data_IF_697128009278
#
_entry.id   IF_697128009278
#
_cell.length_a   1.000
_cell.length_b   1.000
_cell.length_c   1.000
_cell.angle_alpha   90.00
_cell.angle_beta   90.00
_cell.angle_gamma   90.00
#
_symmetry.space_group_name_H-M   'P 1'
#
loop_
_entity.id
_entity.type
_entity.pdbx_description
1 polymer ?
#
# COMPACT_ATOMS: atom_id res chain seq x y z
N UNK A 1 -33.16 -29.32 88.73
CA UNK A 1 -33.94 -28.35 87.51
C UNK A 1 -33.46 -28.69 86.01
N UNK A 2 -34.91 -29.52 85.81
CA UNK A 2 -34.66 -30.09 83.99
C UNK A 2 -34.93 -29.16 83.02
N UNK A 3 -33.97 -29.38 82.21
CA UNK A 3 -34.35 -28.83 80.24
C UNK A 3 -34.34 -29.83 79.70
N UNK A 4 -35.44 -30.06 78.96
CA UNK A 4 -35.39 -30.91 77.86
C UNK A 4 -34.88 -30.34 76.54
N UNK A 5 -34.14 -31.53 75.82
CA UNK A 5 -34.16 -31.46 74.47
C UNK A 5 -35.08 -31.51 73.30
N UNK A 6 -35.65 -31.10 72.19
CA UNK A 6 -36.73 -30.99 71.61
C UNK A 6 -35.65 -32.45 70.30
N UNK A 7 -36.74 -33.35 70.03
CA UNK A 7 -36.01 -34.02 68.56
C UNK A 7 -36.03 -33.28 67.66
N UNK A 8 -35.17 -33.32 66.53
CA UNK A 8 -35.95 -32.78 64.79
C UNK A 8 -35.36 -34.05 64.02
N UNK A 9 -36.90 -33.98 63.47
CA UNK A 9 -37.30 -34.63 62.50
C UNK A 9 -36.52 -34.50 61.24
N UNK A 10 -36.00 -35.79 60.54
CA UNK A 10 -35.19 -35.85 59.32
C UNK A 10 -35.99 -35.93 58.25
N UNK A 11 -36.33 -34.40 57.44
CA UNK A 11 -36.78 -34.74 56.11
C UNK A 11 -35.72 -35.25 54.65
N UNK A 12 -35.96 -36.42 54.39
CA UNK A 12 -35.30 -36.43 53.05
C UNK A 12 -35.29 -35.78 52.23
N UNK A 13 -34.57 -34.77 51.53
CA UNK A 13 -34.37 -33.98 49.96
C UNK A 13 -33.95 -34.88 49.44
N UNK A 14 -34.60 -35.70 48.37
CA UNK A 14 -34.07 -36.07 47.22
C UNK A 14 -33.84 -35.16 46.09
N UNK A 15 -32.17 -35.05 45.67
CA UNK A 15 -31.26 -34.55 45.49
C UNK A 15 -31.97 -34.74 43.60
N UNK A 16 -32.27 -34.23 43.00
CA UNK A 16 -32.60 -33.94 41.56
C UNK A 16 -31.34 -33.85 40.48
N UNK A 17 -30.53 -34.72 40.12
CA UNK A 17 -29.09 -34.44 39.55
C UNK A 17 -29.38 -34.02 37.62
N UNK A 18 -29.63 -32.67 38.25
CA UNK A 18 -29.48 -31.81 36.36
C UNK A 18 -28.49 -32.45 35.63
N UNK A 19 -28.61 -32.89 34.95
CA UNK A 19 -27.58 -32.94 34.04
C UNK A 19 -27.55 -31.66 33.38
N UNK A 20 -26.72 -31.03 34.01
CA UNK A 20 -26.16 -29.58 32.74
C UNK A 20 -25.12 -30.18 31.64
N UNK A 21 -25.55 -31.08 30.03
CA UNK A 21 -24.73 -30.86 28.78
C UNK A 21 -24.59 -29.93 28.67
N UNK A 22 -23.25 -29.60 28.95
CA UNK A 22 -22.17 -28.68 28.51
C UNK A 22 -22.18 -28.80 26.73
N UNK A 23 -22.83 -27.99 26.29
CA UNK A 23 -22.91 -27.72 24.88
C UNK A 23 -21.51 -26.95 24.62
N UNK A 24 -20.42 -28.16 24.74
CA UNK A 24 -19.08 -27.74 23.71
C UNK A 24 -20.01 -26.28 22.39
N UNK A 25 -19.58 -25.61 22.82
CA UNK A 25 -19.52 -24.81 21.56
C UNK A 25 -18.35 -24.96 20.73
N UNK A 26 -18.98 -24.93 19.52
CA UNK A 26 -18.15 -25.40 18.35
C UNK A 26 -16.81 -24.48 18.44
N UNK A 27 -15.62 -24.62 18.65
CA UNK A 27 -14.58 -24.29 18.52
C UNK A 27 -14.11 -23.24 17.29
N UNK A 28 -13.98 -21.95 17.67
CA UNK A 28 -13.61 -20.95 16.60
C UNK A 28 -12.58 -22.17 15.50
N UNK A 29 -13.35 -22.63 14.03
CA UNK A 29 -12.60 -23.37 13.17
C UNK A 29 -11.16 -22.43 12.99
N UNK A 30 -10.33 -23.26 13.64
CA UNK A 30 -8.79 -22.61 13.14
C UNK A 30 -8.49 -21.70 11.99
N UNK A 31 -8.47 -20.53 11.88
CA UNK A 31 -8.70 -19.41 11.06
C UNK A 31 -7.35 -19.11 10.68
N UNK A 32 -6.43 -19.87 9.43
CA UNK A 32 -5.18 -19.10 9.30
C UNK A 32 -5.43 -17.96 8.58
N UNK A 33 -4.24 -16.93 9.82
CA UNK A 33 -4.16 -15.56 9.66
C UNK A 33 -2.95 -15.18 8.27
N UNK A 34 -3.29 -15.09 7.35
CA UNK A 34 -1.81 -14.41 6.49
C UNK A 34 -1.26 -13.12 7.19
N UNK A 35 -0.17 -12.30 7.12
CA UNK A 35 -0.09 -11.12 7.83
C UNK A 35 0.63 -10.54 6.21
N UNK A 36 0.26 -9.27 6.05
CA UNK A 36 0.71 -8.25 4.90
C UNK A 36 0.98 -7.16 5.58
N UNK A 37 2.57 -6.72 5.58
CA UNK A 37 2.90 -5.36 5.62
C UNK A 37 3.42 -4.59 4.53
N UNK A 38 3.60 -2.96 4.41
CA UNK A 38 4.27 -2.61 3.72
C UNK A 38 3.71 -1.58 2.69
N UNK A 39 3.47 -1.65 1.53
CA UNK A 39 3.77 -0.47 0.95
C UNK A 39 1.86 0.64 1.63
N UNK A 40 1.94 1.78 1.49
CA UNK A 40 0.56 1.80 1.39
C UNK A 40 0.36 2.63 0.17
N UNK A 41 0.92 2.50 -0.72
CA UNK A 41 0.08 2.81 -2.34
C UNK A 41 -0.60 1.15 -2.49
N UNK A 42 -0.32 0.23 -1.94
CA UNK A 42 -1.05 -0.85 -1.97
C UNK A 42 -2.00 -1.38 -1.23
N UNK A 43 -1.93 -0.31 -0.01
CA UNK A 43 -3.04 -0.78 1.32
C UNK A 43 -4.88 -1.10 0.99
N UNK A 44 -4.66 -0.58 -0.18
CA UNK A 44 -6.36 -0.37 -0.76
C UNK A 44 -6.88 -1.59 -1.24
N UNK A 45 -5.47 -2.06 -2.51
CA UNK A 45 -5.89 -3.17 -3.29
C UNK A 45 -5.42 -4.54 -2.13
N UNK A 46 -4.42 -4.35 -1.50
CA UNK A 46 -4.09 -5.44 -0.39
C UNK A 46 -5.32 -5.57 0.87
N UNK A 47 -6.34 -4.64 0.73
CA UNK A 47 -7.58 -4.90 1.65
C UNK A 47 -8.62 -5.94 0.82
N UNK A 48 -8.74 -5.26 -0.51
CA UNK A 48 -9.70 -5.58 -1.52
C UNK A 48 -9.48 -7.20 -1.86
N UNK A 49 -8.29 -7.53 -2.02
CA UNK A 49 -7.72 -8.76 -2.50
C UNK A 49 -8.39 -9.87 -0.96
N UNK A 50 -7.66 -9.35 0.04
CA UNK A 50 -7.99 -10.19 1.17
C UNK A 50 -9.42 -10.36 1.57
N UNK A 51 -10.48 -9.13 1.51
CA UNK A 51 -11.56 -9.16 1.39
C UNK A 51 -12.43 -10.51 0.47
N UNK A 52 -11.36 -10.00 -0.64
CA UNK A 52 -12.14 -11.13 -2.48
C UNK A 52 -11.24 -12.63 -1.70
N UNK A 53 -10.43 -13.17 -1.52
CA UNK A 53 -10.20 -14.04 -1.03
C UNK A 53 -10.34 -14.54 -0.27
N UNK A 54 -10.63 -14.05 1.14
CA UNK A 54 -11.83 -14.47 2.56
C UNK A 54 -13.12 -14.97 1.94
N UNK A 55 -13.88 -14.68 1.04
CA UNK A 55 -15.17 -14.77 0.30
C UNK A 55 -14.56 -16.26 -0.64
N UNK A 56 -13.48 -16.32 -1.37
CA UNK A 56 -13.35 -17.49 -1.88
C UNK A 56 -12.72 -18.68 -0.95
N UNK A 57 -12.10 -18.21 -0.10
CA UNK A 57 -11.31 -19.57 0.68
C UNK A 57 -11.94 -19.14 2.33
N UNK A 58 -13.31 -20.11 2.58
CA UNK A 58 -13.66 -19.81 3.61
C UNK A 58 -12.09 -20.26 4.73
N UNK A 59 -12.22 -19.46 6.02
CA UNK A 59 -11.14 -20.45 6.84
C UNK A 59 -10.01 -19.58 7.07
N UNK A 60 -9.70 -18.61 6.04
CA UNK A 60 -8.31 -17.50 5.94
C UNK A 60 -8.34 -16.50 5.92
N UNK A 61 -7.99 -15.93 6.56
CA UNK A 61 -8.00 -14.61 6.93
C UNK A 61 -6.68 -13.93 6.70
N UNK A 62 -6.59 -12.15 5.81
CA UNK A 62 -5.62 -11.39 5.86
C UNK A 62 -5.82 -10.36 6.12
N UNK A 63 -4.60 -10.27 7.03
CA UNK A 63 -4.53 -8.93 7.51
C UNK A 63 -3.57 -8.37 6.96
N UNK A 64 -3.73 -6.77 6.61
CA UNK A 64 -2.94 -5.89 5.53
C UNK A 64 -2.62 -4.37 6.99
N UNK A 65 -1.06 -4.32 6.72
CA UNK A 65 -1.02 -2.89 7.05
C UNK A 65 0.19 -2.20 6.09
N UNK A 66 -0.53 -0.98 5.85
CA UNK A 66 0.18 -0.44 4.79
C UNK A 66 1.32 1.18 5.44
N UNK A 67 1.99 1.22 6.06
CA UNK A 67 2.93 1.73 6.87
C UNK A 67 4.52 2.01 5.61
N UNK A 68 4.58 1.69 4.58
CA UNK A 68 5.06 2.17 3.21
C UNK A 68 6.26 0.91 3.16
N UNK A 69 6.49 0.60 2.35
CA UNK A 69 7.45 -0.84 1.17
C UNK A 69 8.93 -1.34 2.42
N UNK A 70 9.55 0.09 2.98
CA UNK A 70 10.75 -0.21 3.90
C UNK A 70 9.81 -0.54 5.34
N UNK A 71 8.74 -0.11 5.74
CA UNK A 71 8.24 -1.20 6.84
C UNK A 71 7.68 -2.71 6.59
N UNK A 72 7.30 -2.78 5.50
CA UNK A 72 7.08 -4.41 5.16
C UNK A 72 8.18 -5.21 5.02
N UNK A 73 9.71 -4.64 4.65
CA UNK A 73 10.64 -5.00 4.48
C UNK A 73 11.62 -5.72 5.75
N UNK A 74 11.07 -4.76 6.88
CA UNK A 74 11.27 -4.50 8.09
C UNK A 74 10.67 -5.92 8.71
N UNK A 75 9.06 -5.99 8.49
CA UNK A 75 8.38 -6.94 9.08
C UNK A 75 8.65 -8.21 8.65
N UNK A 76 9.27 -8.13 7.45
CA UNK A 76 9.94 -9.67 6.46
C UNK A 76 11.23 -9.86 7.83
N UNK A 77 12.22 -9.32 7.70
CA UNK A 77 13.05 -9.51 8.43
C UNK A 77 12.85 -9.90 10.00
N UNK A 78 12.02 -8.73 10.62
CA UNK A 78 11.73 -9.74 11.86
C UNK A 78 10.79 -10.41 12.43
N UNK A 79 10.38 -11.16 10.93
CA UNK A 79 9.01 -12.77 11.12
C UNK A 79 7.41 -12.17 11.53
N UNK A 80 7.44 -10.82 11.25
CA UNK A 80 6.14 -10.14 11.70
C UNK A 80 5.20 -10.57 10.76
N UNK A 81 5.32 -10.19 9.74
CA UNK A 81 4.61 -10.53 8.60
C UNK A 81 5.17 -11.80 7.52
N UNK A 82 4.23 -12.07 6.95
CA UNK A 82 4.50 -13.48 6.17
C UNK A 82 4.66 -12.77 4.50
N UNK A 83 4.06 -11.61 4.53
CA UNK A 83 4.24 -11.23 3.08
C UNK A 83 4.66 -9.69 3.19
N UNK A 84 5.43 -8.78 2.48
CA UNK A 84 5.89 -7.56 1.87
C UNK A 84 5.20 -6.86 0.68
N UNK A 85 4.10 -6.13 0.61
CA UNK A 85 3.64 -5.41 -0.24
C UNK A 85 5.31 -4.28 -0.93
N UNK A 86 5.06 -3.71 -1.81
CA UNK A 86 6.19 -3.10 -2.04
C UNK A 86 5.86 -2.18 -3.64
N UNK A 87 6.35 -1.20 -3.44
CA UNK A 87 5.86 -0.37 -4.91
C UNK A 87 6.68 0.02 -5.39
N UNK A 88 7.95 -0.53 -5.12
CA UNK A 88 9.80 -0.12 -5.22
C UNK A 88 10.10 -1.86 -5.38
N UNK A 89 11.13 -1.59 -6.05
CA UNK A 89 12.23 -3.28 -6.08
C UNK A 89 12.80 -3.22 -4.31
N UNK A 90 13.53 -4.39 -4.15
CA UNK A 90 13.64 -4.51 -2.92
C UNK A 90 15.20 -3.79 -2.92
N UNK A 91 15.65 -3.25 -1.69
CA UNK A 91 17.04 -2.66 -1.49
C UNK A 91 18.04 -3.66 -1.48
N UNK A 92 19.61 -3.95 -1.92
CA UNK A 92 20.50 -4.72 -1.95
C UNK A 92 20.62 -5.15 0.00
N UNK A 93 20.69 -4.08 0.83
CA UNK A 93 21.02 -3.90 2.28
C UNK A 93 19.73 -4.58 2.97
N UNK A 94 18.26 -4.74 2.65
CA UNK A 94 17.48 -5.76 2.70
C UNK A 94 17.20 -6.70 2.40
N UNK A 95 17.45 -6.61 1.13
CA UNK A 95 17.41 -8.57 0.82
C UNK A 95 18.90 -9.11 1.49
N UNK A 96 20.21 -8.16 1.59
CA UNK A 96 20.86 -9.25 2.56
C UNK A 96 21.02 -9.25 3.98
N UNK A 97 19.89 -8.01 4.63
CA UNK A 97 19.40 -8.60 6.02
C UNK A 97 18.36 -9.76 6.24
N UNK A 98 17.29 -9.95 5.36
CA UNK A 98 16.99 -11.41 5.12
C UNK A 98 17.21 -12.20 5.31
N UNK A 99 18.20 -11.91 3.90
CA UNK A 99 19.25 -13.44 3.77
C UNK A 99 19.95 -13.95 4.91
N UNK A 100 20.80 -13.34 5.66
CA UNK A 100 21.40 -13.14 6.49
C UNK A 100 20.62 -13.43 7.83
N UNK A 101 19.18 -12.96 8.22
CA UNK A 101 18.46 -13.16 9.17
C UNK A 101 17.77 -14.71 8.76
N UNK A 102 17.40 -15.29 8.15
CA UNK A 102 16.88 -15.97 7.89
C UNK A 102 17.16 -17.09 7.17
N UNK A 103 18.99 -17.05 6.35
CA UNK A 103 19.15 -18.10 5.81
C UNK A 103 18.56 -18.52 3.97
N UNK A 104 17.59 -17.42 3.92
CA UNK A 104 16.97 -17.50 2.54
C UNK A 104 16.84 -16.49 1.62
N UNK A 105 16.52 -16.45 0.56
CA UNK A 105 16.82 -15.20 -0.28
C UNK A 105 15.14 -14.84 0.23
N UNK A 106 15.74 -12.89 -0.68
CA UNK A 106 13.91 -12.86 -0.61
C UNK A 106 13.45 -12.78 -2.20
N UNK A 107 11.98 -13.56 -2.35
CA UNK A 107 11.64 -14.26 -3.75
C UNK A 107 11.17 -13.11 -4.03
N UNK A 108 10.87 -12.41 -5.06
CA UNK A 108 10.30 -11.05 -5.63
C UNK A 108 8.58 -12.22 -6.22
N UNK A 109 7.50 -11.35 -6.27
CA UNK A 109 6.44 -11.76 -7.33
C UNK A 109 5.78 -10.10 -7.48
N UNK A 110 5.83 -10.09 -9.10
CA UNK A 110 5.35 -8.83 -9.74
C UNK A 110 3.70 -9.33 -9.45
N UNK A 111 2.60 -8.16 -9.44
CA UNK A 111 1.29 -8.58 -9.09
C UNK A 111 0.20 -7.53 -10.04
N UNK A 112 1.31 -6.92 -10.15
CA UNK A 112 0.57 -5.56 -11.52
C UNK A 112 1.57 -4.46 -11.46
N UNK A 113 0.77 -3.20 -12.20
CA UNK A 113 1.82 -2.19 -12.55
C UNK A 113 1.06 -0.70 -12.00
N UNK A 114 1.68 0.66 -11.48
CA UNK A 114 1.42 1.14 -11.36
C UNK A 114 2.26 2.79 -12.11
N UNK A 115 0.92 3.50 -12.04
CA UNK A 115 1.51 4.75 -13.06
C UNK A 115 1.41 5.92 -11.90
N UNK A 116 2.76 6.73 -11.78
CA UNK A 116 2.86 7.43 -10.74
C UNK A 116 2.17 8.82 -11.01
N UNK A 117 1.25 8.96 -10.67
CA UNK A 117 0.67 10.66 -11.46
C UNK A 117 1.20 12.15 -10.46
N UNK A 118 1.31 12.71 -10.85
CA UNK A 118 1.46 13.93 -10.44
C UNK A 118 -0.08 14.55 -10.25
N UNK A 119 -0.19 14.89 -9.18
CA UNK A 119 -1.11 15.72 -8.53
C UNK A 119 -1.33 17.15 -8.57
N UNK A 120 -2.40 17.99 -9.17
CA UNK A 120 -2.36 19.19 -8.45
C UNK A 120 -4.03 19.05 -8.19
N UNK A 121 -4.43 21.03 -8.10
CA UNK A 121 -5.47 21.23 -7.78
C UNK A 121 -6.50 20.80 -9.24
N UNK A 122 -7.16 20.91 -9.10
CA UNK A 122 -8.47 20.70 -9.94
C UNK A 122 -8.61 21.81 -10.84
N UNK A 123 -7.99 22.87 -10.41
CA UNK A 123 -8.34 24.35 -10.77
C UNK A 123 -6.92 24.75 -11.59
N UNK A 124 -5.85 24.18 -11.54
CA UNK A 124 -4.51 24.11 -11.96
C UNK A 124 -4.36 24.23 -13.36
N UNK A 125 -4.30 25.50 -14.14
CA UNK A 125 -4.34 25.77 -16.04
C UNK A 125 -2.84 25.08 -16.52
N UNK A 126 -2.02 24.65 -15.86
CA UNK A 126 -1.13 23.62 -15.54
C UNK A 126 -1.16 22.32 -16.18
N UNK A 127 -1.36 21.98 -17.27
CA UNK A 127 -1.97 20.41 -17.55
C UNK A 127 -0.97 19.32 -18.47
N UNK A 128 0.13 19.63 -18.65
CA UNK A 128 1.17 19.08 -18.86
C UNK A 128 2.62 19.57 -18.38
N UNK A 129 3.59 18.65 -18.47
CA UNK A 129 5.25 18.71 -17.77
C UNK A 129 6.14 18.12 -18.27
N UNK A 130 7.14 18.44 -18.61
CA UNK A 130 8.17 16.95 -19.41
C UNK A 130 8.79 16.75 -17.73
N UNK A 131 9.85 15.70 -18.01
CA UNK A 131 10.34 14.95 -17.13
C UNK A 131 11.35 15.78 -16.35
N UNK A 132 12.18 16.65 -17.28
CA UNK A 132 13.27 17.19 -17.07
C UNK A 132 12.91 18.65 -16.31
N UNK A 133 11.83 19.30 -16.85
CA UNK A 133 10.95 20.45 -15.40
C UNK A 133 10.22 19.87 -14.27
N UNK A 134 9.76 19.13 -14.84
CA UNK A 134 9.55 18.00 -13.29
C UNK A 134 10.83 18.18 -12.26
N UNK A 135 11.97 17.75 -12.63
CA UNK A 135 13.33 17.65 -11.61
C UNK A 135 12.92 18.74 -11.20
N UNK A 136 13.46 20.03 -12.39
CA UNK A 136 13.75 21.80 -11.42
C UNK A 136 12.64 22.07 -10.61
N UNK A 137 11.31 21.61 -10.51
CA UNK A 137 10.21 21.94 -9.61
C UNK A 137 10.73 20.65 -8.15
N UNK A 138 11.25 19.63 -8.30
CA UNK A 138 11.36 19.03 -6.78
C UNK A 138 12.51 18.72 -6.67
N UNK A 139 13.81 18.75 -7.80
CA UNK A 139 15.36 18.61 -7.01
C UNK A 139 15.78 19.31 -6.23
N UNK A 140 16.51 19.05 -5.42
CA UNK A 140 17.43 19.53 -4.36
C UNK A 140 18.19 20.76 -5.89
N UNK A 141 18.57 22.10 -5.22
CA UNK A 141 19.37 23.18 -6.00
C UNK A 141 18.39 23.46 -7.57
N UNK A 142 17.17 22.73 -7.79
CA UNK A 142 16.54 22.77 -8.92
C UNK A 142 15.68 24.49 -8.92
N UNK A 143 15.70 25.27 -10.37
CA UNK A 143 15.18 26.71 -10.56
C UNK A 143 13.89 26.82 -10.63
N UNK A 144 12.70 25.90 -10.43
CA UNK A 144 11.40 26.19 -10.70
C UNK A 144 10.69 25.56 -8.90
N UNK A 145 10.28 27.51 -8.72
CA UNK A 145 9.90 27.75 -7.49
C UNK A 145 8.45 28.25 -7.35
N UNK A 146 7.64 28.68 -8.62
CA UNK A 146 6.58 29.30 -8.60
C UNK A 146 6.03 28.65 -10.25
N UNK A 147 4.29 29.31 -10.03
CA UNK A 147 3.80 28.29 -11.00
C UNK A 147 4.02 28.83 -12.70
N UNK A 148 4.14 30.72 -12.24
CA UNK A 148 4.28 31.68 -13.46
C UNK A 148 5.23 31.06 -14.12
N UNK A 149 6.69 30.68 -14.04
CA UNK A 149 7.70 30.01 -14.34
C UNK A 149 7.26 28.56 -15.19
N UNK A 150 6.19 28.38 -15.22
CA UNK A 150 5.90 27.07 -16.13
C UNK A 150 4.16 27.64 -16.92
N UNK A 151 3.74 28.44 -16.84
CA UNK A 151 2.96 28.76 -17.46
C UNK A 151 1.23 28.58 -16.59
N UNK A 152 1.57 28.47 -15.23
CA UNK A 152 0.49 28.54 -14.03
C UNK A 152 0.46 30.05 -13.62
N UNK A 153 -0.28 30.43 -12.86
CA UNK A 153 -0.53 31.38 -11.72
C UNK A 153 1.06 31.87 -11.13
N UNK A 154 0.97 33.00 -10.61
CA UNK A 154 1.89 33.46 -9.92
C UNK A 154 1.67 33.35 -8.22
N UNK A 155 1.85 32.00 -7.92
CA UNK A 155 1.87 31.38 -6.67
C UNK A 155 3.17 30.22 -6.61
N UNK A 156 3.79 30.73 -5.71
CA UNK A 156 4.76 29.72 -5.27
C UNK A 156 3.81 28.29 -4.85
N UNK A 157 5.12 26.99 -5.31
CA UNK A 157 5.03 25.53 -5.87
C UNK A 157 4.90 25.24 -4.81
N UNK A 158 3.65 24.77 -3.69
CA UNK A 158 3.56 23.83 -2.91
C UNK A 158 3.62 22.56 -2.44
N UNK A 159 4.99 21.96 -2.20
CA UNK A 159 5.18 20.27 -2.73
C UNK A 159 4.75 19.54 -1.82
N UNK A 160 3.69 18.51 -2.03
CA UNK A 160 3.55 17.18 -1.31
C UNK A 160 4.01 15.87 -1.75
N UNK A 161 5.18 15.33 -1.17
CA UNK A 161 5.91 14.42 -1.59
C UNK A 161 5.19 13.03 -0.53
N UNK A 162 6.32 12.53 -0.51
CA UNK A 162 6.32 10.84 1.04
C UNK A 162 6.57 11.01 1.60
N UNK A 163 6.39 10.35 2.70
CA UNK A 163 7.56 10.05 3.99
C UNK A 163 8.55 9.04 3.20
N UNK A 164 9.76 9.12 3.78
CA UNK A 164 11.05 8.49 3.39
C UNK A 164 11.22 7.22 3.44
N UNK A 165 10.09 6.24 4.20
CA UNK A 165 9.63 5.25 4.33
C UNK A 165 8.96 4.53 3.07
N UNK A 166 8.44 5.14 2.11
CA UNK A 166 7.75 4.67 1.24
C UNK A 166 8.26 4.67 0.03
N UNK A 167 8.08 3.55 -0.25
CA UNK A 167 8.59 3.31 -1.87
C UNK A 167 8.19 3.85 -2.91
N UNK A 168 7.19 4.66 -3.12
CA UNK A 168 6.55 6.13 -3.71
C UNK A 168 7.48 7.15 -3.77
N UNK A 169 8.38 7.08 -2.67
CA UNK A 169 9.32 8.29 -2.59
C UNK A 169 10.04 8.11 -3.06
N UNK A 170 11.03 6.45 -2.94
CA UNK A 170 12.25 5.97 -3.72
C UNK A 170 12.33 5.66 -5.15
N UNK A 171 10.77 5.57 -5.20
CA UNK A 171 11.15 5.06 -6.80
C UNK A 171 10.87 6.25 -7.66
N UNK A 172 10.00 7.64 -6.76
CA UNK A 172 9.71 8.59 -7.80
C UNK A 172 11.53 9.77 -7.62
N UNK A 173 12.33 9.21 -6.64
CA UNK A 173 13.75 10.50 -6.41
C UNK A 173 14.21 9.66 -7.73
N UNK A 174 14.15 8.04 -7.68
CA UNK A 174 15.00 7.43 -8.70
C UNK A 174 14.91 7.74 -10.57
N UNK A 175 13.76 7.80 -10.69
CA UNK A 175 12.82 7.83 -12.21
C UNK A 175 13.19 9.23 -12.65
N UNK A 176 12.43 10.45 -11.74
CA UNK A 176 12.71 11.95 -11.63
C UNK A 176 13.78 12.91 -11.57
N UNK A 177 14.35 12.32 -9.85
CA UNK A 177 15.67 13.33 -9.83
C UNK A 177 16.62 12.52 -10.54
N UNK A 178 17.08 11.57 -10.42
CA UNK A 178 17.59 10.65 -10.23
C UNK A 178 18.55 10.26 -9.46
N UNK A 179 19.41 9.19 -9.52
CA UNK A 179 20.31 8.77 -8.29
C UNK A 179 21.33 9.77 -7.80
N UNK A 180 21.06 9.53 -6.28
CA UNK A 180 21.49 10.47 -5.60
C UNK A 180 21.50 12.07 -5.75
N UNK A 181 20.60 12.66 -5.99
CA UNK A 181 19.46 13.72 -5.93
C UNK A 181 18.69 13.80 -4.75
N UNK A 182 18.85 14.77 -4.00
CA UNK A 182 17.89 15.13 -2.98
C UNK A 182 16.48 15.78 -3.46
N UNK A 183 15.48 15.88 -2.62
CA UNK A 183 13.94 16.73 -2.98
C UNK A 183 14.50 18.18 -2.37
N UNK A 184 13.84 18.97 -2.64
CA UNK A 184 14.06 20.23 -2.08
C UNK A 184 13.48 20.22 -0.91
N UNK A 185 14.02 20.60 0.45
CA UNK A 185 14.27 21.32 2.09
C UNK A 185 13.00 21.21 1.98
N UNK A 186 11.75 21.97 1.66
CA UNK A 186 10.46 22.39 1.66
C UNK A 186 9.20 21.68 1.15
N UNK A 187 9.89 19.91 0.71
CA UNK A 187 9.14 19.40 0.38
C UNK A 187 8.17 18.50 1.79
N UNK A 188 7.11 19.08 1.80
CA UNK A 188 6.16 18.21 2.78
C UNK A 188 5.94 16.42 2.34
N UNK A 189 6.62 15.84 3.36
CA UNK A 189 6.54 14.31 3.68
C UNK A 189 5.35 13.87 4.22
N UNK A 190 4.27 13.55 2.93
CA UNK A 190 3.12 13.44 3.17
C UNK A 190 3.28 11.44 3.70
N UNK A 191 2.24 11.31 5.22
CA UNK A 191 2.15 9.65 5.90
C UNK A 191 2.15 8.57 4.47
N UNK A 192 0.43 8.82 3.82
CA UNK A 192 0.66 8.34 2.87
C UNK A 192 -0.39 9.19 1.63
N UNK A 193 -1.05 7.95 0.46
CA UNK A 193 -1.41 8.83 -0.82
C UNK A 193 -2.32 9.43 -0.66
N UNK A 194 -3.09 9.03 0.44
CA UNK A 194 -4.35 9.59 0.56
C UNK A 194 -4.07 11.34 0.85
N UNK A 195 -3.40 11.37 1.83
CA UNK A 195 -2.54 12.79 2.31
C UNK A 195 -2.11 13.67 1.38
N UNK A 196 -1.29 13.33 0.32
CA UNK A 196 -0.76 13.95 -1.05
C UNK A 196 -2.29 14.30 -1.75
N UNK A 197 -3.53 13.62 -1.62
CA UNK A 197 -4.43 13.86 -3.15
C UNK A 197 -5.49 14.82 -2.30
N UNK A 198 -5.48 14.71 -0.63
CA UNK A 198 -5.88 15.31 0.19
C UNK A 198 -5.44 17.23 -0.01
N UNK A 199 -3.98 16.91 0.24
CA UNK A 199 -3.44 18.63 0.09
C UNK A 199 -3.66 19.29 -1.07
N UNK A 200 -3.56 18.54 -2.53
CA UNK A 200 -3.77 18.66 -3.52
C UNK A 200 -5.05 19.38 -4.19
N UNK A 201 -5.96 18.77 -2.89
CA UNK A 201 -7.32 19.02 -3.56
C UNK A 201 -8.30 20.70 -2.67
N UNK A 202 -7.08 20.99 -2.07
CA UNK A 202 -7.29 21.91 -1.02
C UNK A 202 -6.51 23.27 -1.20
N UNK A 203 -5.55 22.86 -1.65
CA UNK A 203 -4.37 23.96 -1.57
C UNK A 203 -4.07 23.81 -3.15
N UNK A 204 -4.63 25.01 -3.78
CA UNK A 204 -4.75 25.83 -5.15
C UNK A 204 -3.29 25.72 -5.59
N UNK A 205 -2.18 25.80 -4.91
CA UNK A 205 -0.84 26.19 -5.49
C UNK A 205 -0.06 24.68 -5.31
N UNK A 206 -1.13 23.45 -4.61
CA UNK A 206 -0.12 22.54 -4.58
C UNK A 206 0.23 21.63 -5.91
N UNK A 207 1.47 21.19 -5.51
CA UNK A 207 1.97 19.69 -6.69
C UNK A 207 1.93 18.60 -6.05
N UNK A 208 1.67 17.22 -5.74
CA UNK A 208 2.05 16.09 -5.24
C UNK A 208 2.27 15.07 -5.93
N UNK A 209 3.26 14.09 -5.49
CA UNK A 209 3.06 12.44 -6.37
C UNK A 209 2.31 11.32 -5.57
N UNK A 210 1.58 10.71 -6.80
CA UNK A 210 1.25 9.54 -5.99
C UNK A 210 0.89 8.27 -6.87
N UNK A 211 0.67 7.18 -6.49
CA UNK A 211 -0.43 5.78 -7.56
C UNK A 211 -1.72 6.73 -7.94
N UNK A 212 -1.70 6.64 -9.76
CA UNK A 212 -2.42 7.05 -10.11
C UNK A 212 -4.19 6.20 -9.76
N UNK A 213 -4.15 5.25 -9.02
CA UNK A 213 -5.15 4.70 -8.24
C UNK A 213 -5.92 5.63 -7.10
N UNK A 214 -5.26 6.84 -7.03
CA UNK A 214 -5.50 7.47 -5.87
C UNK A 214 -6.23 8.55 -6.10
N UNK A 215 -6.40 8.93 -8.03
CA UNK A 215 -7.35 10.28 -8.20
C UNK A 215 -8.61 9.60 -7.72
N UNK A 216 -9.48 11.18 -7.88
CA UNK A 216 -10.60 11.70 -6.99
C UNK A 216 -11.05 12.66 -8.20
N UNK A 217 -12.55 12.99 -7.71
CA UNK A 217 -13.01 14.12 -8.45
C UNK A 217 -12.49 15.78 -8.14
N UNK A 218 -11.71 15.49 -6.81
CA UNK A 218 -11.25 17.08 -6.59
C UNK A 218 -9.84 17.63 -7.09
N UNK A 219 -9.23 16.44 -7.32
CA UNK A 219 -7.90 16.46 -7.77
C UNK A 219 -7.74 16.75 -9.77
N UNK A 220 -6.81 17.19 -10.26
CA UNK A 220 -6.17 17.37 -11.39
C UNK A 220 -5.00 16.38 -11.59
N UNK A 221 -4.25 15.72 -12.54
CA UNK A 221 -3.19 15.38 -13.16
C UNK A 221 -2.33 15.79 -13.72
N UNK A 222 -0.88 16.11 -14.14
CA UNK A 222 -0.46 16.36 -15.05
C UNK A 222 -0.40 15.25 -16.13
N UNK A 223 -0.49 15.17 -17.57
CA UNK A 223 0.18 14.87 -18.30
C UNK A 223 1.90 14.67 -18.25
N UNK A 224 2.44 13.81 -18.17
CA UNK A 224 3.89 13.70 -18.64
C UNK A 224 4.39 13.37 -19.66
N UNK A 225 5.48 14.67 -20.47
CA UNK A 225 6.28 13.56 -21.67
C UNK A 225 8.34 13.18 -21.24
N UNK A 226 8.43 12.72 -21.49
CA UNK A 226 10.11 12.06 -21.22
C UNK A 226 10.82 12.98 -21.55
N UNK A 227 10.70 14.22 -22.74
CA UNK A 227 11.67 15.57 -22.49
C UNK A 227 10.49 16.55 -23.27
N UNK A 228 11.43 18.13 -23.44
CA UNK A 228 10.76 19.11 -23.82
C UNK A 228 9.97 18.68 -25.16
N UNK A 229 10.42 17.99 -26.66
CA UNK A 229 9.96 18.05 -27.34
C UNK A 229 8.97 16.60 -27.62
N UNK A 230 9.03 15.50 -26.61
CA UNK A 230 8.32 14.65 -26.53
C UNK A 230 6.87 14.80 -26.30
N UNK A 231 5.37 13.98 -26.91
CA UNK A 231 4.23 14.28 -26.09
C UNK A 231 4.18 13.17 -25.23
N UNK A 232 3.25 14.12 -24.41
CA UNK A 232 2.86 14.23 -22.79
C UNK A 232 1.57 13.08 -22.86
N UNK A 233 1.60 11.89 -21.89
CA UNK A 233 1.05 11.32 -22.03
C UNK A 233 0.00 11.32 -20.35
N UNK A 234 -1.01 10.84 -19.86
CA UNK A 234 -1.35 11.13 -18.76
C UNK A 234 -1.46 9.63 -18.30
N UNK A 235 -1.51 9.47 -17.07
CA UNK A 235 -1.12 7.86 -16.29
C UNK A 235 -2.69 7.19 -16.16
N UNK A 236 -2.61 6.57 -16.94
CA UNK A 236 -4.16 5.98 -17.22
C UNK A 236 -3.61 4.57 -17.64
N UNK A 237 -4.80 3.28 -17.41
CA UNK A 237 -4.19 2.14 -17.21
C UNK A 237 -4.10 2.11 -18.68
N UNK A 238 -4.34 2.44 -19.87
CA UNK A 238 -3.76 2.12 -21.03
C UNK A 238 -2.70 2.89 -21.37
N UNK A 239 -2.53 4.05 -20.98
CA UNK A 239 -1.06 4.53 -21.54
C UNK A 239 0.27 3.85 -20.76
N UNK A 240 -0.01 3.60 -19.30
CA UNK A 240 0.98 2.45 -18.50
C UNK A 240 1.53 1.07 -18.99
N UNK A 241 0.17 0.33 -19.43
CA UNK A 241 -0.30 -0.76 -20.37
C UNK A 241 0.49 -0.60 -21.79
N UNK A 242 0.17 0.22 -22.41
CA UNK A 242 1.19 0.79 -23.48
C UNK A 242 2.55 1.21 -23.40
N UNK A 243 3.01 1.03 -22.29
CA UNK A 243 4.53 1.96 -22.00
C UNK A 243 4.75 3.50 -22.52
N UNK A 244 3.43 4.00 -22.50
CA UNK A 244 3.51 5.60 -22.92
C UNK A 244 4.04 6.29 -21.90
N UNK A 245 3.26 6.29 -20.97
CA UNK A 245 3.43 6.90 -19.53
C UNK A 245 4.69 6.56 -19.02
N UNK A 246 5.78 7.46 -19.14
CA UNK A 246 7.25 7.46 -18.29
C UNK A 246 7.16 7.46 -16.86
N UNK A 247 6.62 7.59 -16.06
CA UNK A 247 6.48 7.01 -14.63
C UNK A 247 6.04 5.86 -14.09
N UNK A 248 6.08 4.84 -14.81
CA UNK A 248 5.52 3.62 -14.19
C UNK A 248 6.55 2.87 -13.43
N UNK A 249 5.83 1.91 -13.04
CA UNK A 249 6.72 1.29 -12.31
C UNK A 249 5.99 -0.59 -12.22
N UNK A 250 6.55 -1.89 -11.89
CA UNK A 250 6.10 -2.67 -10.96
C UNK A 250 5.18 -2.61 -9.67
N UNK A 251 4.59 -3.55 -9.23
CA UNK A 251 4.69 -3.31 -8.07
C UNK A 251 4.61 -5.18 -7.54
N UNK A 252 4.96 -5.09 -6.50
CA UNK A 252 5.77 -6.50 -5.97
C UNK A 252 5.25 -6.47 -4.35
N UNK A 253 4.88 -7.61 -4.32
CA UNK A 253 4.91 -8.80 -3.28
C UNK A 253 6.31 -9.98 -2.97
N UNK A 254 6.97 -9.82 -1.88
CA UNK A 254 7.57 -10.04 -1.27
C UNK A 254 7.91 -11.24 -0.42
N UNK A 255 8.95 -12.29 -0.51
CA UNK A 255 8.10 -13.49 0.65
C UNK A 255 9.71 -13.68 1.08
N UNK A 256 10.01 -14.83 1.87
CA UNK A 256 11.09 -15.19 2.44
C UNK A 256 11.37 -16.35 2.14
N UNK A 257 11.96 -16.76 0.88
CA UNK A 257 12.11 -17.93 0.06
C UNK A 257 10.88 -18.21 -0.29
N UNK A 258 10.77 -19.45 -1.42
CA UNK A 258 9.89 -19.94 -1.76
C UNK A 258 8.25 -19.96 -1.34
N UNK A 259 7.32 -19.15 -1.91
CA UNK A 259 6.25 -19.23 -0.74
C UNK A 259 5.36 -21.16 -0.91
N UNK A 260 4.99 -21.24 0.41
CA UNK A 260 4.43 -22.53 0.73
C UNK A 260 2.71 -22.73 1.06
N UNK A 261 2.42 -23.40 1.59
CA UNK A 261 0.72 -23.74 2.33
C UNK A 261 0.14 -22.57 1.72
N UNK A 262 -0.88 -21.79 2.97
CA UNK A 262 -1.62 -20.71 2.61
C UNK A 262 -0.87 -19.28 2.16
N UNK A 263 0.24 -19.57 2.01
CA UNK A 263 0.91 -17.98 1.12
C UNK A 263 0.87 -18.64 0.01
N UNK A 264 1.25 -19.42 -0.49
CA UNK A 264 1.15 -19.66 -1.97
C UNK A 264 0.36 -19.99 -2.56
N UNK A 265 -1.09 -20.48 -1.72
CA UNK A 265 -2.48 -20.43 -2.61
C UNK A 265 -2.84 -19.15 -2.77
N UNK A 266 -2.74 -18.08 -1.46
CA UNK A 266 -3.21 -16.79 -1.90
C UNK A 266 -2.28 -16.28 -3.06
N UNK A 267 -1.15 -15.99 -2.82
CA UNK A 267 -0.19 -15.69 -4.27
C UNK A 267 -0.76 -16.12 -5.82
N UNK A 268 -1.18 -17.54 -5.27
CA UNK A 268 -1.19 -17.82 -6.83
C UNK A 268 -2.70 -17.43 -7.20
N UNK A 269 -3.61 -17.58 -6.17
CA UNK A 269 -5.18 -16.76 -6.79
C UNK A 269 -4.87 -15.11 -7.12
N UNK A 270 -3.77 -14.25 -6.34
CA UNK A 270 -3.58 -13.29 -6.95
C UNK A 270 -3.59 -12.90 -8.12
N UNK A 271 -2.64 -13.93 -8.35
CA UNK A 271 -1.81 -14.12 -9.74
C UNK A 271 -3.08 -14.75 -11.32
N UNK A 272 -4.15 -15.41 -10.48
CA UNK A 272 -5.05 -15.54 -11.27
C UNK A 272 -6.20 -14.48 -11.73
N UNK A 273 -7.27 -14.85 -12.25
CA UNK A 273 -8.37 -14.05 -13.02
C UNK A 273 -8.79 -13.27 -11.94
N UNK A 274 -9.38 -13.92 -10.90
CA UNK A 274 -10.23 -13.14 -9.93
C UNK A 274 -9.21 -12.40 -9.30
N UNK A 275 -8.08 -12.37 -8.54
CA UNK A 275 -6.92 -11.53 -8.16
C UNK A 275 -6.82 -10.62 -8.94
N UNK A 276 -6.76 -10.66 -10.65
CA UNK A 276 -6.42 -9.58 -11.41
C UNK A 276 -7.24 -8.47 -11.51
N UNK A 277 -8.43 -9.25 -11.73
CA UNK A 277 -9.72 -8.42 -11.74
C UNK A 277 -9.17 -7.36 -10.88
N UNK A 278 -9.58 -7.71 -9.51
CA UNK A 278 -9.35 -6.80 -8.22
C UNK A 278 -8.03 -5.70 -8.39
N UNK A 279 -7.33 -5.84 -9.45
CA UNK A 279 -5.86 -4.82 -9.82
C UNK A 279 -6.79 -4.08 -10.40
N UNK A 280 -7.47 -4.56 -11.61
CA UNK A 280 -8.09 -3.56 -12.59
C UNK A 280 -9.07 -2.89 -11.84
N UNK A 281 -9.85 -3.39 -11.00
CA UNK A 281 -11.16 -2.57 -10.33
C UNK A 281 -10.61 -1.90 -9.38
N UNK A 282 -9.23 -2.04 -8.93
CA UNK A 282 -8.75 -0.65 -7.79
C UNK A 282 -7.83 0.09 -8.87
N UNK A 283 -7.82 0.43 -10.24
CA UNK A 283 -7.10 1.09 -11.01
C UNK A 283 -6.11 1.56 -11.18
N UNK A 284 -5.30 -0.21 -10.82
CA UNK A 284 -3.67 -0.67 -11.58
C UNK A 284 -3.95 -1.44 -12.55
N UNK A 285 -2.70 -1.50 -13.58
CA UNK A 285 -2.31 -2.43 -13.99
C UNK A 285 -2.53 -4.01 -14.13
N UNK A 286 -2.94 -4.99 -14.77
CA UNK A 286 -2.61 -6.16 -14.33
C UNK A 286 -1.04 -6.65 -14.95
N UNK A 287 -0.91 -7.68 -14.26
CA UNK A 287 0.50 -7.51 -14.71
C UNK A 287 0.79 -8.70 -15.95
N UNK A 288 -0.07 -9.02 -16.44
CA UNK A 288 -0.33 -9.92 -17.71
C UNK A 288 -1.13 -8.95 -18.53
#
# INVERSE_FOLDING_TARGET
MSKKAPRYLATACALAAAIFTSSCGRGDSDTTTIKVAGSDTMLQLGLSWGNAYKKATPGVAVSVAGEGSSTGFVALIDNTADLSHSSRAIKPSEAEAIKNKHGKEAVEHIVGYDGIAVFVHKDNPVKSISLPKLKEIWAEGGSVANWNEIGGSDAEIQRAGRANNSGTYGFFQKAVLGKGVEFKPNTAGMAGSSAVVEFCSTTPSAIGYSGMSYKNEHVGWLSISADEDSEAFEPTIENVKAKKYPIARPLYIYTVGEPTGAVKAYLDWIKGEAGQAVVVEQGFVPYQ
#
